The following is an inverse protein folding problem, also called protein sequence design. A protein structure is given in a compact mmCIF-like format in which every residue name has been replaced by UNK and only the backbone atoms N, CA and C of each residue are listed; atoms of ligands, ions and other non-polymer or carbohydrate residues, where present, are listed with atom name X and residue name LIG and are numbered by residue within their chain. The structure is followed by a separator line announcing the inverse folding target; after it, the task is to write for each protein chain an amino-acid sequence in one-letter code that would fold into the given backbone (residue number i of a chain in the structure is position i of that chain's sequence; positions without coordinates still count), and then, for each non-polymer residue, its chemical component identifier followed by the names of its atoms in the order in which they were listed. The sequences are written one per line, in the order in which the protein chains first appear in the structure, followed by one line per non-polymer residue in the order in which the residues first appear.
data_IF_216355257699
#
_entry.id   IF_216355257699
#
_cell.length_a   1.000
_cell.length_b   1.000
_cell.length_c   1.000
_cell.angle_alpha   90.00
_cell.angle_beta   90.00
_cell.angle_gamma   90.00
#
_symmetry.space_group_name_H-M   'P 1'
#
loop_
_entity.id
_entity.type
_entity.pdbx_description
1 polymer ?
#
# COMPACT_ATOMS: atom_id res chain seq x y z
N UNK A 1 -11.64 -27.22 17.90
CA UNK A 1 -10.47 -27.80 17.87
C UNK A 1 -10.50 -27.77 19.66
N UNK A 2 -9.88 -27.04 20.68
CA UNK A 2 -9.79 -26.46 21.82
C UNK A 2 -10.97 -26.96 22.78
N UNK A 3 -11.65 -26.41 22.60
CA UNK A 3 -13.11 -27.15 22.71
C UNK A 3 -13.34 -28.31 22.76
N UNK A 4 -13.22 -28.74 21.36
CA UNK A 4 -13.94 -30.19 21.31
C UNK A 4 -13.21 -30.96 22.14
N UNK A 5 -11.54 -31.10 22.41
CA UNK A 5 -10.60 -31.89 22.56
C UNK A 5 -10.82 -31.75 23.71
N UNK A 6 -10.85 -30.52 24.59
CA UNK A 6 -11.00 -30.57 26.25
C UNK A 6 -12.72 -30.59 27.00
N UNK A 7 -13.56 -30.27 26.13
CA UNK A 7 -14.74 -30.08 26.88
C UNK A 7 -14.98 -28.97 27.44
N UNK A 8 -14.43 -27.42 27.63
CA UNK A 8 -14.27 -26.09 27.87
C UNK A 8 -15.69 -25.49 27.65
N UNK A 9 -16.24 -24.64 28.43
CA UNK A 9 -17.47 -23.86 28.42
C UNK A 9 -17.37 -23.15 27.39
N UNK A 10 -16.53 -22.14 27.78
CA UNK A 10 -15.84 -21.46 26.45
C UNK A 10 -14.17 -21.05 26.19
N UNK A 11 -14.10 -20.18 25.23
CA UNK A 11 -12.83 -19.78 24.64
C UNK A 11 -12.72 -18.73 23.84
N UNK A 12 -12.08 -17.78 24.53
CA UNK A 12 -12.15 -15.72 23.25
C UNK A 12 -10.82 -15.95 23.50
N UNK A 13 -10.14 -15.50 22.02
CA UNK A 13 -8.94 -14.98 21.64
C UNK A 13 -9.35 -13.32 21.94
N UNK A 14 -8.56 -12.89 22.58
CA UNK A 14 -8.39 -11.07 22.80
C UNK A 14 -7.04 -10.96 21.99
N UNK A 15 -7.07 -9.44 21.41
CA UNK A 15 -5.73 -9.29 20.73
C UNK A 15 -5.39 -7.60 21.66
N UNK A 16 -4.53 -6.93 21.87
CA UNK A 16 -4.30 -5.76 22.22
C UNK A 16 -4.38 -5.03 21.29
N UNK A 17 -4.92 -3.95 21.61
CA UNK A 17 -5.63 -2.70 20.67
C UNK A 17 -4.21 -1.81 20.09
N UNK A 18 -3.87 -1.36 19.21
CA UNK A 18 -2.83 -0.47 18.84
C UNK A 18 -2.25 1.16 20.03
N UNK A 19 -3.00 1.16 20.83
CA UNK A 19 -3.01 2.30 21.85
C UNK A 19 -2.61 1.23 23.28
N UNK A 20 -2.64 0.07 22.86
CA UNK A 20 -2.54 -0.48 24.55
C UNK A 20 -3.18 -0.47 25.11
N UNK A 21 -4.45 0.08 25.21
CA UNK A 21 -5.55 0.31 27.11
C UNK A 21 -6.36 -0.86 26.86
N UNK A 22 -6.87 -1.68 25.63
CA UNK A 22 -7.57 -2.17 25.44
C UNK A 22 -7.38 -3.92 25.11
N UNK A 23 -7.38 -4.86 25.64
CA UNK A 23 -7.81 -6.75 25.04
C UNK A 23 -9.01 -6.32 24.08
N UNK A 24 -9.57 -6.75 22.98
CA UNK A 24 -10.26 -7.11 22.08
C UNK A 24 -10.49 -8.39 21.89
N UNK A 25 -11.77 -8.79 22.00
CA UNK A 25 -12.08 -10.03 21.79
C UNK A 25 -12.19 -10.34 20.09
N UNK A 26 -11.37 -10.69 19.50
CA UNK A 26 -11.30 -11.58 17.99
C UNK A 26 -11.74 -12.27 17.05
N UNK A 27 -11.83 -13.58 18.30
CA UNK A 27 -12.38 -14.82 17.90
C UNK A 27 -13.51 -15.03 19.36
N UNK A 28 -13.97 -16.58 19.04
CA UNK A 28 -14.89 -17.14 19.81
C UNK A 28 -15.75 -18.40 19.14
N UNK A 29 -15.70 -19.22 18.83
CA UNK A 29 -16.59 -20.45 18.49
C UNK A 29 -17.89 -20.26 19.38
N UNK A 30 -18.31 -20.31 20.54
CA UNK A 30 -19.38 -20.39 21.17
C UNK A 30 -20.53 -19.34 20.89
N UNK A 31 -22.04 -19.69 21.42
CA UNK A 31 -23.02 -18.46 21.37
C UNK A 31 -22.68 -17.06 21.97
N UNK A 32 -22.20 -17.44 22.98
CA UNK A 32 -22.05 -16.03 23.80
C UNK A 32 -20.41 -15.59 23.40
N UNK A 33 -19.85 -15.82 22.69
CA UNK A 33 -18.59 -15.54 22.05
C UNK A 33 -19.03 -14.65 20.90
N UNK A 34 -19.74 -14.99 20.22
CA UNK A 34 -20.60 -14.35 18.84
C UNK A 34 -21.10 -13.64 19.25
N UNK A 35 -21.91 -13.03 20.56
CA UNK A 35 -22.72 -12.04 20.81
C UNK A 35 -21.73 -11.35 21.26
N UNK A 36 -20.44 -11.72 22.15
CA UNK A 36 -19.75 -10.38 22.69
C UNK A 36 -18.75 -9.90 21.60
N UNK A 37 -18.58 -10.76 20.10
CA UNK A 37 -17.53 -10.10 18.94
C UNK A 37 -19.20 -9.01 18.57
N UNK A 38 -19.87 -9.00 18.24
CA UNK A 38 -21.37 -8.47 17.74
C UNK A 38 -21.46 -7.08 18.71
N UNK A 39 -20.95 -7.13 19.97
CA UNK A 39 -20.80 -5.78 20.91
C UNK A 39 -19.36 -5.35 20.87
N UNK A 40 -18.76 -5.52 20.41
CA UNK A 40 -17.53 -5.39 20.03
C UNK A 40 -16.69 -5.76 21.69
N UNK A 41 -16.97 -6.46 22.50
CA UNK A 41 -16.56 -6.64 23.51
C UNK A 41 -15.06 -6.56 24.28
N UNK A 42 -14.57 -5.94 25.02
CA UNK A 42 -13.35 -5.24 25.18
C UNK A 42 -12.87 -5.35 26.63
N UNK A 43 -11.64 -5.37 27.22
CA UNK A 43 -11.31 -5.63 28.74
C UNK A 43 -10.45 -4.09 28.68
N UNK A 44 -10.29 -2.95 29.67
CA UNK A 44 -9.02 -2.20 29.95
C UNK A 44 -7.71 -3.50 30.41
N UNK A 45 -7.12 -3.25 30.09
CA UNK A 45 -5.50 -3.90 30.36
C UNK A 45 -5.19 -3.65 31.60
N UNK A 46 -5.41 -3.96 32.55
CA UNK A 46 -4.60 -4.26 33.81
C UNK A 46 -5.61 -3.54 34.62
N UNK A 47 -7.09 -3.98 34.46
CA UNK A 47 -7.85 -3.22 35.17
C UNK A 47 -9.25 -4.16 35.47
N UNK A 48 -9.64 -4.87 34.21
CA UNK A 48 -10.87 -5.49 34.35
C UNK A 48 -10.25 -6.99 33.82
N UNK A 49 -10.93 -8.12 34.57
CA UNK A 49 -10.43 -9.30 34.91
C UNK A 49 -9.53 -10.12 34.20
N UNK A 50 -9.40 -11.26 34.45
CA UNK A 50 -8.13 -12.27 34.34
C UNK A 50 -7.14 -11.56 32.83
N UNK A 51 -8.01 -11.59 32.01
CA UNK A 51 -7.66 -11.27 30.38
C UNK A 51 -6.57 -10.00 30.65
N UNK A 52 -7.44 -8.79 31.48
CA UNK A 52 -6.92 -7.71 31.50
C UNK A 52 -5.39 -7.37 32.06
N UNK A 53 -5.38 -8.34 33.32
CA UNK A 53 -4.57 -8.55 34.14
C UNK A 53 -3.35 -9.60 33.25
N UNK A 54 -3.68 -10.43 32.43
CA UNK A 54 -2.64 -11.21 31.61
C UNK A 54 -2.21 -10.45 30.39
N UNK A 55 -2.72 -9.71 29.78
CA UNK A 55 -2.82 -8.36 28.64
C UNK A 55 -1.60 -7.55 29.61
N UNK A 56 -1.64 -7.16 30.76
CA UNK A 56 -0.94 -5.95 30.99
C UNK A 56 0.38 -6.49 31.50
N UNK A 57 0.41 -7.48 32.64
CA UNK A 57 1.92 -8.34 32.48
C UNK A 57 2.53 -9.87 32.00
N UNK A 58 1.74 -10.32 31.08
CA UNK A 58 2.38 -11.48 30.62
C UNK A 58 2.35 -12.72 31.34
N UNK A 59 2.18 -12.89 33.07
CA UNK A 59 1.97 -14.10 32.91
C UNK A 59 0.80 -14.83 32.89
N UNK A 60 0.66 -15.83 32.87
CA UNK A 60 -0.17 -16.88 32.86
C UNK A 60 -1.09 -16.42 34.11
N UNK A 61 -2.58 -16.99 33.93
CA UNK A 61 -3.58 -16.58 35.74
C UNK A 61 -4.66 -17.50 35.26
N UNK A 62 -4.67 -18.68 36.53
CA UNK A 62 -5.51 -19.49 36.77
C UNK A 62 -6.41 -18.99 37.98
N UNK A 63 -7.91 -18.87 37.30
CA UNK A 63 -8.81 -18.20 38.87
C UNK A 63 -9.38 -20.22 38.87
N UNK A 64 -9.20 -21.13 40.09
CA UNK A 64 -9.65 -22.09 40.25
C UNK A 64 -10.93 -21.84 40.49
N UNK A 65 -11.54 -21.04 41.27
CA UNK A 65 -13.28 -21.13 41.75
C UNK A 65 -13.05 -18.84 41.45
N UNK A 66 -13.89 -18.81 40.09
CA UNK A 66 -14.29 -17.44 39.78
C UNK A 66 -15.18 -16.64 41.51
N UNK A 67 -15.86 -17.57 42.14
CA UNK A 67 -16.19 -17.08 43.05
C UNK A 67 -15.25 -16.34 44.17
N UNK A 68 -14.34 -16.90 44.35
CA UNK A 68 -13.19 -16.62 45.15
C UNK A 68 -12.43 -15.92 44.87
N UNK A 69 -11.78 -15.39 43.15
CA UNK A 69 -10.59 -14.47 42.86
C UNK A 69 -11.58 -13.14 42.36
N UNK A 70 -10.42 -12.12 43.38
CA UNK A 70 -10.95 -10.56 43.37
C UNK A 70 -10.61 -10.12 41.75
N UNK A 71 -9.50 -10.75 41.12
CA UNK A 71 -9.75 -10.20 39.45
C UNK A 71 -10.52 -10.43 38.92
N UNK A 72 -11.28 -11.29 38.91
CA UNK A 72 -12.64 -12.07 37.97
C UNK A 72 -13.39 -11.23 37.54
N UNK A 73 -13.40 -11.04 36.26
CA UNK A 73 -15.01 -10.14 35.62
C UNK A 73 -16.16 -11.05 35.49
N UNK A 74 -17.22 -10.87 36.26
CA UNK A 74 -18.55 -11.63 36.26
C UNK A 74 -19.15 -11.23 34.81
N UNK A 75 -19.00 -11.99 33.68
CA UNK A 75 -19.70 -11.59 32.35
C UNK A 75 -20.86 -12.46 32.60
N UNK A 76 -22.21 -11.62 32.04
CA UNK A 76 -23.56 -11.76 32.20
C UNK A 76 -23.99 -12.50 31.13
N UNK A 77 -22.93 -12.72 30.10
CA UNK A 77 -22.57 -14.22 29.31
C UNK A 77 -22.22 -14.72 29.43
N UNK A 78 -21.65 -15.19 30.20
CA UNK A 78 -21.26 -16.13 30.56
C UNK A 78 -21.53 -16.55 32.20
N UNK A 79 -23.08 -16.97 32.46
CA UNK A 79 -23.34 -17.01 33.84
C UNK A 79 -22.44 -18.47 34.52
N UNK A 80 -22.41 -19.31 33.94
CA UNK A 80 -22.26 -20.52 33.97
C UNK A 80 -19.91 -21.25 34.25
N UNK A 81 -19.72 -19.52 34.45
CA UNK A 81 -18.16 -19.81 34.38
C UNK A 81 -17.84 -20.34 36.00
N UNK A 82 -16.93 -21.69 36.07
CA UNK A 82 -16.79 -21.66 37.82
C UNK A 82 -14.91 -21.68 37.58
N UNK A 83 -14.62 -21.76 36.79
CA UNK A 83 -12.81 -21.88 36.71
C UNK A 83 -12.62 -21.23 35.15
N UNK A 84 -11.54 -20.22 35.02
CA UNK A 84 -10.47 -19.66 34.21
C UNK A 84 -9.43 -19.29 33.62
N UNK A 85 -8.81 -19.70 32.95
CA UNK A 85 -7.33 -19.69 32.69
C UNK A 85 -7.37 -18.79 31.36
N UNK A 86 -6.44 -17.62 31.55
CA UNK A 86 -5.82 -16.82 30.49
C UNK A 86 -4.38 -17.03 30.43
N UNK A 87 -4.23 -17.04 29.04
CA UNK A 87 -2.79 -17.56 28.44
C UNK A 87 -2.18 -16.02 28.22
N UNK A 88 -1.32 -15.35 28.03
CA UNK A 88 -0.87 -14.27 27.04
C UNK A 88 -0.45 -15.61 25.77
N UNK A 89 -0.74 -14.40 24.74
CA UNK A 89 -0.54 -14.24 23.20
C UNK A 89 1.24 -13.81 23.15
N UNK A 90 2.31 -13.89 22.92
CA UNK A 90 3.54 -13.33 23.13
C UNK A 90 4.50 -13.53 21.93
N UNK A 91 4.74 -12.89 21.17
CA UNK A 91 5.74 -12.90 19.99
C UNK A 91 7.10 -11.93 20.24
N UNK A 92 8.18 -11.84 19.87
CA UNK A 92 9.24 -11.39 20.25
C UNK A 92 9.83 -10.32 21.91
N UNK A 93 8.80 -11.10 22.72
CA UNK A 93 8.92 -10.47 24.24
C UNK A 93 7.62 -9.42 24.33
N UNK A 94 6.96 -9.97 22.83
CA UNK A 94 5.51 -8.56 23.23
C UNK A 94 4.16 -9.48 23.29
N UNK A 95 3.67 -9.04 24.40
CA UNK A 95 2.28 -9.56 24.18
C UNK A 95 1.34 -8.47 23.32
N UNK A 96 0.60 -9.56 22.58
CA UNK A 96 0.12 -9.27 20.83
C UNK A 96 -1.56 -9.53 21.34
N UNK A 97 -1.47 -10.27 22.67
CA UNK A 97 -3.07 -11.06 23.21
C UNK A 97 -3.03 -11.95 24.14
N UNK A 98 -3.87 -12.39 24.42
CA UNK A 98 -4.49 -13.20 25.42
C UNK A 98 -5.37 -14.18 24.61
N UNK A 99 -5.24 -15.68 25.19
CA UNK A 99 -5.98 -16.73 24.72
C UNK A 99 -6.89 -16.54 26.24
N UNK A 100 -8.31 -16.91 25.89
CA UNK A 100 -9.44 -16.81 27.44
C UNK A 100 -10.15 -18.60 27.46
N UNK A 101 -9.77 -19.32 28.36
CA UNK A 101 -10.33 -20.53 27.71
C UNK A 101 -11.33 -20.78 29.64
N UNK A 102 -13.08 -20.85 29.67
CA UNK A 102 -13.47 -21.23 30.95
C UNK A 102 -14.28 -22.45 30.66
N UNK A 103 -14.12 -22.82 32.33
CA UNK A 103 -14.94 -23.90 32.45
C UNK A 103 -16.19 -23.88 33.20
N UNK A 104 -17.23 -24.62 33.40
CA UNK A 104 -18.64 -24.84 34.60
C UNK A 104 -17.80 -25.18 35.59
N UNK A 105 -17.03 -26.25 35.69
CA UNK A 105 -16.42 -26.85 36.99
C UNK A 105 -15.17 -25.92 37.35
N UNK A 106 -15.02 -26.02 39.02
CA UNK A 106 -14.53 -25.40 39.52
C UNK A 106 -12.62 -26.38 39.55
N UNK A 107 -11.64 -25.83 39.65
CA UNK A 107 -10.65 -26.49 39.48
C UNK A 107 -10.35 -27.21 37.84
N UNK A 108 -10.74 -26.70 37.44
CA UNK A 108 -10.90 -27.38 35.86
C UNK A 108 -9.44 -28.00 34.92
N UNK A 109 -8.24 -27.08 35.36
CA UNK A 109 -7.44 -26.78 34.69
C UNK A 109 -6.27 -27.35 35.61
N UNK A 110 -5.87 -29.19 35.13
CA UNK A 110 -4.30 -29.14 35.37
C UNK A 110 -3.35 -28.73 35.07
N UNK A 111 -1.88 -29.15 36.16
CA UNK A 111 -0.57 -28.31 35.39
C UNK A 111 -0.46 -29.16 33.77
N UNK A 112 -0.59 -30.21 33.46
CA UNK A 112 -0.97 -30.73 31.77
C UNK A 112 -2.02 -29.85 31.33
N UNK A 113 -2.34 -29.55 31.36
CA UNK A 113 -3.63 -28.96 30.39
C UNK A 113 -2.89 -26.99 30.42
N UNK A 114 -2.42 -26.79 31.26
CA UNK A 114 -2.13 -25.65 31.14
C UNK A 114 -1.22 -25.32 30.38
N UNK A 115 0.26 -26.44 30.57
CA UNK A 115 1.32 -26.52 29.86
C UNK A 115 1.11 -26.86 28.23
N UNK A 116 -0.37 -27.44 28.01
CA UNK A 116 -0.52 -27.79 26.52
C UNK A 116 -1.29 -26.55 26.01
N UNK A 117 -2.01 -26.05 26.75
CA UNK A 117 -2.91 -24.69 25.95
C UNK A 117 -1.58 -23.59 26.37
N UNK A 118 -0.44 -23.57 26.55
CA UNK A 118 0.51 -22.86 26.70
C UNK A 118 1.25 -22.83 25.26
N UNK A 119 1.37 -23.93 24.92
CA UNK A 119 2.00 -24.47 23.59
C UNK A 119 1.01 -23.96 22.68
N UNK A 120 0.05 -24.37 22.55
CA UNK A 120 -0.89 -24.13 21.74
C UNK A 120 -1.65 -22.07 21.77
N UNK A 121 -1.39 -21.21 22.57
CA UNK A 121 -0.89 -20.04 22.91
C UNK A 121 -0.01 -19.50 22.14
N UNK A 122 1.10 -20.31 22.49
CA UNK A 122 2.29 -19.82 21.77
C UNK A 122 2.56 -19.65 20.22
N UNK A 123 1.74 -21.01 19.65
CA UNK A 123 1.58 -21.38 18.19
C UNK A 123 0.54 -20.04 17.60
N UNK A 124 -0.65 -20.32 18.29
CA UNK A 124 -1.63 -19.03 18.02
C UNK A 124 -1.15 -17.62 17.73
N UNK A 125 -0.43 -17.24 18.80
CA UNK A 125 0.48 -16.02 18.79
C UNK A 125 1.16 -16.19 17.23
N UNK A 126 2.45 -17.03 16.93
CA UNK A 126 2.82 -17.32 15.52
C UNK A 126 1.94 -16.85 14.44
N UNK A 127 0.60 -17.55 15.06
CA UNK A 127 0.44 -17.78 13.42
C UNK A 127 -0.11 -16.55 13.14
N UNK A 128 -1.13 -15.44 14.44
CA UNK A 128 -1.44 -14.45 14.30
C UNK A 128 -0.70 -13.29 13.95
N UNK A 129 0.85 -13.56 14.78
CA UNK A 129 1.64 -12.57 13.94
C UNK A 129 1.92 -12.64 12.18
N UNK A 130 2.41 -13.60 11.96
CA UNK A 130 1.94 -14.27 10.40
C UNK A 130 1.14 -13.58 9.38
N UNK A 131 0.09 -13.52 9.88
CA UNK A 131 -1.49 -13.44 9.32
C UNK A 131 -1.52 -11.53 9.21
N UNK A 132 -0.49 -10.73 10.22
CA UNK A 132 -0.94 -9.57 10.20
C UNK A 132 0.31 -9.18 9.53
N UNK A 133 1.52 -9.60 9.40
CA UNK A 133 2.96 -9.31 8.80
C UNK A 133 2.30 -9.11 7.02
N UNK A 134 1.88 -10.57 6.54
CA UNK A 134 1.17 -10.55 5.31
C UNK A 134 0.03 -9.41 5.12
N UNK A 135 -1.11 -9.50 5.59
CA UNK A 135 -1.73 -8.33 5.60
C UNK A 135 -1.06 -6.99 5.11
N UNK A 136 -0.23 -6.29 6.10
CA UNK A 136 0.42 -5.65 6.45
C UNK A 136 1.65 -5.28 4.34
N UNK A 137 2.43 -6.54 4.67
CA UNK A 137 3.21 -6.19 3.31
C UNK A 137 2.28 -5.90 1.95
N UNK A 138 1.14 -6.58 1.99
CA UNK A 138 0.02 -6.77 1.27
C UNK A 138 -0.52 -5.03 0.80
N UNK A 139 -0.91 -4.75 1.98
CA UNK A 139 -1.04 -3.09 1.65
C UNK A 139 -0.09 -2.17 1.32
N UNK A 140 1.35 -2.40 1.56
CA UNK A 140 2.24 -2.05 1.50
C UNK A 140 2.82 -1.85 -0.08
N UNK A 141 2.89 -3.22 -0.85
CA UNK A 141 2.55 -3.37 -2.00
C UNK A 141 1.42 -2.49 -2.96
N UNK A 142 0.44 -2.77 -2.54
CA UNK A 142 -0.73 -1.88 -3.16
C UNK A 142 -0.46 -0.61 -3.47
N UNK A 143 -0.11 -0.01 -2.23
CA UNK A 143 0.40 1.28 -2.28
C UNK A 143 1.74 2.22 -2.83
N UNK A 144 2.25 0.92 -2.94
CA UNK A 144 3.72 1.15 -3.85
C UNK A 144 3.55 1.21 -4.83
N UNK A 145 2.60 0.39 -5.16
CA UNK A 145 1.92 0.00 -6.56
C UNK A 145 0.59 1.43 -7.32
N UNK A 146 0.16 1.68 -6.63
CA UNK A 146 -0.43 2.83 -7.00
C UNK A 146 0.22 4.25 -6.68
N UNK A 147 1.03 4.40 -5.49
CA UNK A 147 2.40 5.67 -6.23
C UNK A 147 3.30 5.40 -7.44
N UNK A 148 3.65 4.27 -7.23
CA UNK A 148 4.18 4.06 -8.40
C UNK A 148 3.43 4.41 -10.17
N UNK A 149 2.40 3.94 -10.17
CA UNK A 149 1.22 4.34 -11.16
C UNK A 149 0.97 5.96 -11.70
N UNK A 150 0.55 6.77 -9.98
CA UNK A 150 0.36 8.03 -10.38
C UNK A 150 1.69 9.02 -10.68
N UNK A 151 3.11 8.35 -10.19
CA UNK A 151 4.26 8.95 -11.08
C UNK A 151 4.35 9.11 -12.44
N UNK A 152 4.13 7.66 -12.59
CA UNK A 152 4.37 7.43 -14.24
C UNK A 152 3.68 8.24 -15.24
N UNK A 153 1.90 8.23 -14.66
CA UNK A 153 1.23 9.19 -15.46
C UNK A 153 1.52 10.72 -15.19
N UNK A 154 1.90 11.25 -14.23
CA UNK A 154 2.21 12.52 -14.57
C UNK A 154 3.53 12.94 -14.83
N UNK A 155 4.31 12.14 -15.26
CA UNK A 155 5.89 12.06 -15.90
C UNK A 155 5.55 11.74 -17.45
N UNK A 156 4.61 11.41 -17.55
CA UNK A 156 4.39 11.29 -19.37
C UNK A 156 3.71 12.31 -19.61
N UNK A 157 2.44 12.85 -18.73
CA UNK A 157 2.11 13.53 -19.05
C UNK A 157 2.96 14.93 -19.34
N UNK A 158 3.95 15.39 -18.15
CA UNK A 158 4.66 16.59 -18.04
C UNK A 158 5.57 16.42 -19.68
N UNK A 159 6.01 15.18 -19.97
CA UNK A 159 6.77 14.84 -21.75
C UNK A 159 5.79 15.28 -22.90
N UNK A 160 4.24 15.14 -22.65
CA UNK A 160 3.36 15.42 -23.62
C UNK A 160 3.50 17.02 -23.54
N UNK A 161 3.02 17.31 -22.82
CA UNK A 161 3.13 19.07 -22.42
C UNK A 161 4.00 20.00 -22.85
N UNK A 162 5.59 18.87 -22.37
CA UNK A 162 6.74 19.88 -23.01
C UNK A 162 6.66 19.77 -24.39
N UNK A 163 5.65 18.92 -24.93
CA UNK A 163 5.65 18.43 -26.67
C UNK A 163 4.76 19.34 -27.30
N UNK A 164 4.03 20.38 -26.76
CA UNK A 164 2.51 20.81 -27.17
C UNK A 164 2.03 21.36 -28.57
N UNK A 165 3.23 20.73 -29.30
CA UNK A 165 2.97 21.08 -30.82
C UNK A 165 2.85 19.21 -31.67
N UNK A 166 2.77 18.24 -30.59
CA UNK A 166 2.91 17.22 -31.58
C UNK A 166 2.65 16.12 -30.66
N UNK A 167 1.68 15.10 -31.19
CA UNK A 167 0.48 14.18 -30.39
C UNK A 167 1.40 12.45 -30.94
N UNK A 168 2.05 12.84 -32.01
CA UNK A 168 2.69 11.75 -32.43
C UNK A 168 2.89 12.05 -34.15
N UNK A 169 3.08 10.92 -34.99
CA UNK A 169 3.33 10.98 -35.74
C UNK A 169 2.72 10.38 -36.52
N UNK A 170 1.86 10.65 -38.18
CA UNK A 170 1.73 9.84 -38.82
C UNK A 170 2.35 9.72 -40.41
N UNK A 171 2.37 8.54 -41.15
CA UNK A 171 2.57 8.21 -42.22
C UNK A 171 2.24 7.55 -43.22
N UNK A 172 1.29 8.08 -44.77
CA UNK A 172 0.78 8.61 -45.36
C UNK A 172 0.93 7.46 -47.11
N UNK A 173 1.90 7.01 -46.67
CA UNK A 173 2.45 5.88 -47.52
C UNK A 173 3.81 6.83 -48.28
N UNK A 174 3.91 7.89 -48.05
CA UNK A 174 4.77 8.99 -48.98
C UNK A 174 5.82 9.42 -47.90
N UNK A 175 5.37 10.22 -46.99
CA UNK A 175 6.00 11.36 -45.65
C UNK A 175 5.29 10.96 -44.58
N UNK A 176 5.95 11.12 -43.66
CA UNK A 176 6.27 11.32 -42.09
C UNK A 176 6.00 12.58 -41.21
N UNK A 177 4.48 13.20 -41.31
CA UNK A 177 4.17 14.04 -40.55
C UNK A 177 3.91 14.15 -39.39
N UNK A 178 3.98 15.07 -38.16
CA UNK A 178 3.35 15.58 -36.85
C UNK A 178 2.05 15.51 -37.45
N UNK A 179 1.45 14.57 -36.10
CA UNK A 179 -0.26 15.27 -35.55
C UNK A 179 -0.15 15.67 -34.78
N UNK A 180 -1.24 16.39 -34.81
CA UNK A 180 -1.40 17.42 -33.30
C UNK A 180 -2.49 16.72 -32.38
N UNK A 181 -3.14 15.59 -32.96
CA UNK A 181 -4.59 15.09 -32.22
C UNK A 181 -4.56 13.47 -32.53
N UNK A 182 -4.87 12.93 -31.55
CA UNK A 182 -5.37 11.36 -31.77
C UNK A 182 -6.40 11.09 -32.57
N UNK A 183 -6.57 10.25 -33.41
CA UNK A 183 -7.54 9.74 -34.10
C UNK A 183 -8.78 9.02 -33.01
N UNK A 184 -9.92 8.83 -32.96
CA UNK A 184 -11.05 7.93 -32.79
C UNK A 184 -10.37 6.77 -32.48
N UNK A 185 -9.71 6.49 -33.08
CA UNK A 185 -10.00 4.50 -32.71
C UNK A 185 -8.63 4.21 -31.78
N UNK A 186 -7.51 5.55 -31.90
CA UNK A 186 -6.35 5.68 -30.99
C UNK A 186 -7.30 6.22 -29.51
N UNK A 187 -7.82 6.95 -29.38
CA UNK A 187 -8.75 7.37 -28.19
C UNK A 187 -9.82 6.46 -27.57
N UNK A 188 -9.99 5.51 -28.63
CA UNK A 188 -10.82 4.54 -27.94
C UNK A 188 -10.19 3.16 -27.18
N UNK A 189 -8.80 3.15 -28.13
CA UNK A 189 -8.15 1.88 -27.67
C UNK A 189 -7.03 2.06 -26.31
N UNK A 190 -6.68 3.80 -26.41
CA UNK A 190 -6.54 4.30 -25.09
C UNK A 190 -7.21 4.15 -23.69
N UNK A 191 -8.63 4.65 -24.36
CA UNK A 191 -9.77 4.29 -22.54
C UNK A 191 -10.26 2.98 -22.57
N UNK A 192 -10.03 1.90 -23.64
CA UNK A 192 -10.52 0.34 -23.51
C UNK A 192 -9.27 -0.02 -22.60
N UNK A 193 -7.93 0.29 -22.66
CA UNK A 193 -6.99 -0.12 -23.01
C UNK A 193 -6.69 -1.61 -23.31
N UNK A 194 -7.16 -1.66 -24.51
CA UNK A 194 -7.74 -3.13 -25.13
C UNK A 194 -7.17 -2.64 -27.18
N UNK A 195 -7.08 -3.32 -27.94
CA UNK A 195 -6.89 -4.02 -28.99
C UNK A 195 -8.65 -3.42 -29.93
N UNK A 196 -8.62 -2.34 -30.70
CA UNK A 196 -9.64 -1.84 -31.14
C UNK A 196 -9.31 -2.25 -32.20
N UNK A 197 -10.33 -3.39 -33.21
CA UNK A 197 -10.26 -3.12 -35.01
C UNK A 197 -11.65 -3.10 -34.98
N UNK A 198 -11.80 -2.17 -36.30
CA UNK A 198 -12.86 -1.27 -36.46
C UNK A 198 -13.02 -1.86 -38.26
N UNK A 199 -14.07 -1.78 -38.76
CA UNK A 199 -14.54 -2.04 -40.19
C UNK A 199 -15.03 -1.30 -40.47
N UNK A 200 -14.94 -0.19 -41.32
CA UNK A 200 -15.65 0.84 -42.16
C UNK A 200 -16.21 0.51 -43.56
N UNK A 201 -17.34 0.80 -44.26
CA UNK A 201 -17.59 0.79 -45.64
C UNK A 201 -17.58 2.50 -46.05
N UNK A 202 -16.84 2.78 -46.95
CA UNK A 202 -16.77 3.75 -47.76
C UNK A 202 -17.69 3.70 -48.75
N UNK A 203 -18.42 4.58 -49.27
CA UNK A 203 -18.69 4.76 -50.53
C UNK A 203 -18.52 4.18 -51.25
N UNK A 204 -19.11 3.46 -52.14
CA UNK A 204 -18.44 2.90 -53.70
C UNK A 204 -17.82 1.52 -53.37
N UNK A 205 -18.07 0.77 -52.54
CA UNK A 205 -18.34 -0.85 -52.01
C UNK A 205 -16.79 -0.69 -51.85
N UNK A 206 -15.68 0.23 -51.53
CA UNK A 206 -14.27 0.49 -50.91
C UNK A 206 -14.49 0.02 -49.33
N UNK A 207 -13.60 -0.90 -48.53
CA UNK A 207 -13.94 -1.44 -47.15
C UNK A 207 -12.10 -1.03 -46.52
N UNK A 208 -12.74 -0.54 -45.34
CA UNK A 208 -11.24 0.29 -44.66
C UNK A 208 -11.29 -1.17 -43.46
N UNK A 209 -10.19 -1.35 -43.03
CA UNK A 209 -9.98 -1.59 -41.58
C UNK A 209 -8.91 -0.81 -41.05
N UNK A 210 -9.55 -0.70 -40.00
CA UNK A 210 -8.89 0.42 -39.00
C UNK A 210 -8.28 -0.32 -37.80
N UNK A 211 -6.91 -0.75 -37.31
CA UNK A 211 -6.34 -1.19 -35.92
C UNK A 211 -5.97 -0.58 -35.40
N UNK A 212 -6.02 -0.40 -34.01
CA UNK A 212 -5.47 0.55 -33.03
C UNK A 212 -5.48 -0.19 -31.72
N UNK A 213 -3.55 -0.02 -31.20
CA UNK A 213 -3.54 -0.81 -30.31
C UNK A 213 -2.66 0.15 -29.53
N UNK A 214 -3.18 -0.28 -28.04
CA UNK A 214 -2.58 0.96 -26.91
C UNK A 214 -0.89 0.59 -26.52
N UNK A 215 -0.45 1.73 -26.58
CA UNK A 215 0.80 1.60 -26.08
C UNK A 215 1.11 1.22 -24.31
N UNK A 216 1.23 0.12 -23.96
CA UNK A 216 1.28 0.19 -22.35
C UNK A 216 2.74 -0.02 -21.87
N UNK A 217 3.06 0.79 -20.68
CA UNK A 217 3.91 0.32 -19.76
C UNK A 217 3.65 -0.15 -18.74
N UNK A 218 3.38 -1.29 -18.63
CA UNK A 218 3.06 -1.89 -17.06
C UNK A 218 2.23 -1.87 -17.43
N UNK A 219 0.62 -1.60 -16.49
CA UNK A 219 -1.06 -1.73 -17.05
C UNK A 219 -1.08 0.33 -17.22
N UNK A 220 -0.29 0.82 -17.32
CA UNK A 220 -0.27 2.38 -17.83
C UNK A 220 -0.51 2.64 -19.26
N UNK A 221 -1.79 2.80 -19.96
CA UNK A 221 -1.45 3.00 -21.67
C UNK A 221 -1.12 4.73 -21.67
N UNK A 222 0.20 4.74 -22.51
CA UNK A 222 1.03 6.00 -22.72
C UNK A 222 0.69 6.44 -24.05
N UNK A 223 -0.08 5.55 -25.12
CA UNK A 223 -0.60 6.14 -26.45
C UNK A 223 -1.07 4.90 -26.96
N UNK A 224 -1.27 4.88 -28.32
CA UNK A 224 -1.25 4.34 -29.28
C UNK A 224 -1.17 4.00 -30.49
N UNK A 225 -0.91 2.57 -31.55
CA UNK A 225 -0.38 2.50 -32.59
C UNK A 225 -1.48 2.67 -33.58
N UNK A 226 -1.54 3.29 -34.86
CA UNK A 226 -2.97 3.28 -35.64
C UNK A 226 -2.57 2.71 -36.94
N UNK A 227 -2.98 1.80 -37.45
CA UNK A 227 -3.08 1.23 -39.06
C UNK A 227 -4.21 1.61 -39.28
N UNK A 228 -3.92 1.80 -40.84
CA UNK A 228 -5.46 1.93 -41.55
C UNK A 228 -4.79 0.71 -43.17
N UNK A 229 -6.06 -0.09 -43.33
CA UNK A 229 -5.72 -0.95 -44.69
C UNK A 229 -6.99 -0.61 -45.61
N UNK A 230 -6.45 -0.07 -46.97
CA UNK A 230 -7.84 -0.45 -47.52
C UNK A 230 -7.85 -1.73 -48.35
N UNK A 231 -8.38 -2.74 -47.25
CA UNK A 231 -8.97 -3.92 -47.28
C UNK A 231 -10.21 -4.30 -46.25
N UNK A 232 -10.80 -5.45 -46.43
CA UNK A 232 -11.52 -5.90 -45.53
C UNK A 232 -11.25 -7.16 -44.76
N UNK A 233 -10.16 -7.44 -44.86
CA UNK A 233 -9.27 -8.49 -44.18
C UNK A 233 -7.76 -7.99 -43.80
N UNK A 234 -7.62 -8.28 -42.49
CA UNK A 234 -6.15 -8.41 -41.88
C UNK A 234 -4.79 -8.73 -42.50
N UNK A 235 -3.68 -8.43 -42.77
CA UNK A 235 -3.01 -9.96 -43.07
C UNK A 235 -2.95 -10.84 -41.92
N UNK A 236 -2.78 -11.85 -41.93
CA UNK A 236 -2.85 -12.94 -41.36
C UNK A 236 -1.10 -12.28 -40.14
N UNK A 237 -1.09 -12.34 -38.70
CA UNK A 237 -0.71 -12.27 -37.93
C UNK A 237 -0.17 -10.40 -37.69
N UNK A 238 -0.88 -9.69 -38.23
CA UNK A 238 -0.84 -8.37 -38.11
C UNK A 238 -0.85 -7.81 -36.80
N UNK A 239 -2.10 -7.85 -36.00
CA UNK A 239 -2.20 -7.79 -35.15
C UNK A 239 -1.12 -8.05 -33.77
N UNK A 240 -0.80 -9.41 -34.14
CA UNK A 240 0.55 -9.82 -33.09
C UNK A 240 1.48 -9.04 -33.11
N UNK A 241 1.95 -9.27 -34.85
CA UNK A 241 2.97 -8.34 -34.64
C UNK A 241 3.33 -6.68 -34.25
N UNK A 242 2.11 -6.13 -34.56
CA UNK A 242 1.71 -4.62 -34.46
C UNK A 242 1.76 -4.42 -32.72
N UNK A 243 1.08 -6.04 -31.78
CA UNK A 243 1.26 -5.95 -30.45
C UNK A 243 2.75 -5.84 -29.94
N UNK A 244 3.98 -6.94 -30.57
CA UNK A 244 5.21 -7.16 -30.10
C UNK A 244 5.49 -5.24 -30.79
N UNK A 245 5.41 -5.25 -31.78
CA UNK A 245 6.56 -3.50 -31.66
C UNK A 245 6.08 -2.69 -31.02
N UNK A 246 4.43 -2.51 -30.45
CA UNK A 246 3.76 -1.76 -29.38
C UNK A 246 4.56 -1.94 -27.97
N UNK A 247 5.02 -3.55 -27.61
CA UNK A 247 5.36 -3.72 -26.77
C UNK A 247 7.16 -3.10 -26.01
N UNK A 248 7.80 -2.87 -27.76
CA UNK A 248 8.89 -3.10 -27.98
C UNK A 248 9.24 -1.21 -27.98
N UNK A 249 8.23 -0.91 -28.46
CA UNK A 249 8.28 0.67 -28.22
C UNK A 249 7.84 0.91 -26.98
N UNK A 250 7.29 0.80 -26.20
CA UNK A 250 6.69 0.94 -24.80
C UNK A 250 7.58 0.88 -23.97
N UNK A 251 8.82 0.01 -24.14
CA UNK A 251 10.55 -0.11 -23.51
C UNK A 251 11.04 0.65 -23.49
N UNK A 252 11.24 1.24 -25.03
CA UNK A 252 12.06 2.35 -25.37
C UNK A 252 11.50 3.48 -24.92
N UNK A 253 10.84 3.85 -25.16
CA UNK A 253 9.94 5.12 -24.62
C UNK A 253 10.39 5.28 -23.02
N UNK A 254 9.97 4.16 -22.58
CA UNK A 254 9.90 4.38 -20.49
C UNK A 254 11.97 4.44 -20.55
N UNK A 255 12.67 3.60 -21.13
CA UNK A 255 14.08 3.46 -20.80
C UNK A 255 14.19 5.21 -21.45
N UNK A 256 14.13 6.00 -22.67
CA UNK A 256 14.63 6.80 -22.60
C UNK A 256 13.86 8.42 -22.00
N UNK A 257 12.70 8.31 -21.61
CA UNK A 257 12.21 8.56 -20.01
C UNK A 257 12.84 8.88 -18.88
N UNK A 258 13.48 7.48 -17.97
CA UNK A 258 14.15 7.31 -17.18
C UNK A 258 15.45 7.73 -17.33
N UNK A 259 16.31 7.41 -18.32
CA UNK A 259 17.39 8.13 -19.10
C UNK A 259 17.66 9.63 -18.34
N UNK A 260 16.05 9.94 -19.31
CA UNK A 260 16.29 11.78 -19.22
C UNK A 260 15.77 12.46 -18.18
N UNK A 261 15.40 11.75 -16.83
CA UNK A 261 15.02 11.91 -15.86
C UNK A 261 16.13 12.00 -14.82
N UNK A 262 17.04 10.52 -15.07
CA UNK A 262 18.33 10.37 -14.18
C UNK A 262 19.52 11.47 -14.27
N UNK A 263 19.54 12.02 -16.12
CA UNK A 263 20.48 13.26 -16.61
C UNK A 263 20.11 14.68 -15.80
N UNK A 264 18.62 15.03 -16.01
CA UNK A 264 17.70 16.07 -15.14
C UNK A 264 18.47 15.73 -13.82
N UNK A 265 18.17 14.79 -12.87
CA UNK A 265 18.57 14.82 -11.75
C UNK A 265 19.79 15.04 -11.39
N UNK A 266 20.95 14.18 -12.12
CA UNK A 266 22.55 14.66 -11.64
C UNK A 266 22.87 15.97 -12.16
N UNK A 267 22.17 16.76 -13.34
CA UNK A 267 22.79 18.06 -13.62
C UNK A 267 22.08 19.25 -12.37
N UNK A 268 20.94 18.48 -11.60
CA UNK A 268 20.02 19.23 -10.47
C UNK A 268 21.39 19.06 -9.33
N UNK A 269 21.70 18.09 -8.83
CA UNK A 269 22.56 17.92 -7.92
C UNK A 269 23.85 18.53 -8.27
N UNK A 270 24.77 18.04 -9.18
CA UNK A 270 25.70 18.97 -9.67
C UNK A 270 25.86 20.37 -9.49
N UNK A 271 24.66 21.49 -10.28
CA UNK A 271 24.17 22.51 -9.54
C UNK A 271 23.52 23.53 -8.14
N UNK A 272 23.50 22.28 -7.27
CA UNK A 272 23.52 22.36 -5.97
C UNK A 272 24.63 22.31 -5.78
N UNK A 273 25.48 21.33 -5.63
CA UNK A 273 26.99 21.04 -5.19
C UNK A 273 27.93 22.46 -5.54
N UNK A 274 27.77 22.98 -7.01
CA UNK A 274 28.82 24.06 -7.09
C UNK A 274 28.18 25.30 -6.49
N UNK A 275 26.85 24.93 -6.12
CA UNK A 275 25.89 26.49 -5.54
C UNK A 275 26.48 26.38 -4.50
N UNK A 276 26.58 25.25 -3.61
CA UNK A 276 26.74 24.92 -1.83
C UNK A 276 28.31 25.22 -1.69
N UNK A 277 29.10 24.85 -2.86
CA UNK A 277 30.65 25.25 -2.56
C UNK A 277 31.33 26.51 -2.91
N UNK A 278 30.21 27.46 -3.59
CA UNK A 278 30.59 28.95 -3.58
C UNK A 278 29.68 29.24 -2.63
N UNK A 279 28.99 29.40 -1.89
CA UNK A 279 28.43 29.76 -0.57
C UNK A 279 29.44 29.56 0.40
N UNK A 280 29.54 28.34 0.51
CA UNK A 280 30.75 27.21 1.88
C UNK A 280 32.23 27.99 1.36
N UNK A 281 32.68 28.67 0.75
CA UNK A 281 34.13 29.01 0.42
C UNK A 281 34.03 30.45 1.29
N UNK A 282 33.37 30.62 1.91
CA UNK A 282 33.23 32.53 2.75
C UNK A 282 33.58 31.92 4.06
N UNK A 283 34.15 32.59 4.74
CA UNK A 283 33.55 32.17 6.08
C UNK A 283 33.31 33.40 6.83
N UNK A 284 32.84 34.76 6.14
CA UNK A 284 32.42 35.95 6.45
C UNK A 284 30.84 35.45 5.84
N UNK A 285 29.58 35.82 6.92
CA UNK A 285 28.46 36.25 6.74
C UNK A 285 28.21 36.54 5.84
N UNK A 286 28.09 37.94 5.97
CA UNK A 286 27.94 38.90 5.28
C UNK A 286 28.21 38.93 3.43
N UNK A 287 29.38 38.21 3.42
CA UNK A 287 29.62 37.47 2.10
C UNK A 287 28.76 36.44 1.77
N UNK A 288 28.39 35.18 2.78
CA UNK A 288 27.93 33.95 2.40
C UNK A 288 26.24 34.28 2.09
N UNK A 289 25.59 35.66 2.76
CA UNK A 289 24.48 35.73 2.30
C UNK A 289 24.13 36.60 0.74
N UNK A 290 25.21 37.58 0.28
CA UNK A 290 25.38 37.76 -0.70
C UNK A 290 25.41 37.31 -1.61
N UNK A 291 26.40 36.62 -1.49
CA UNK A 291 26.60 35.23 -2.53
C UNK A 291 25.66 34.19 -2.57
N UNK A 292 24.63 33.81 -1.37
CA UNK A 292 23.76 33.20 -1.78
C UNK A 292 22.67 34.09 -2.90
N UNK A 293 22.14 35.05 -2.64
CA UNK A 293 21.44 35.99 -3.17
C UNK A 293 22.06 35.50 -4.98
N UNK A 294 23.30 36.22 -4.63
CA UNK A 294 22.99 36.46 -6.18
C UNK A 294 23.52 35.23 -6.98
N UNK A 295 23.25 33.69 -6.53
CA UNK A 295 23.55 32.37 -6.89
C UNK A 295 21.99 32.10 -7.35
N UNK A 296 21.02 32.30 -6.71
CA UNK A 296 19.96 32.38 -7.00
C UNK A 296 19.10 33.52 -7.59
N UNK A 297 19.87 34.12 -7.63
CA UNK A 297 19.00 35.71 -8.97
C UNK A 297 19.02 35.08 -10.46
N UNK A 298 20.53 33.85 -10.14
CA UNK A 298 20.79 33.42 -11.62
C UNK A 298 19.46 32.80 -12.31
N UNK A 299 18.75 31.49 -11.09
CA UNK A 299 17.87 30.92 -11.45
C UNK A 299 16.83 31.16 -11.37
N UNK A 300 16.09 32.41 -10.90
CA UNK A 300 15.06 32.96 -11.16
C UNK A 300 15.06 34.39 -11.76
N UNK A 301 15.02 34.57 -12.57
CA UNK A 301 15.11 35.87 -13.32
C UNK A 301 14.28 36.44 -13.37
N UNK A 302 13.97 37.71 -12.67
CA UNK A 302 12.79 38.37 -13.06
C UNK A 302 11.83 38.34 -11.23
N UNK A 303 12.68 37.32 -10.86
CA UNK A 303 12.35 36.94 -9.25
C UNK A 303 12.85 38.04 -8.18
N UNK A 304 12.14 39.17 -7.03
CA UNK A 304 12.78 39.65 -5.94
C UNK A 304 13.21 38.35 -5.12
N UNK A 305 14.61 38.43 -4.65
CA UNK A 305 15.29 37.41 -3.48
C UNK A 305 15.55 38.00 -2.15
N UNK A 306 15.04 37.72 -1.22
CA UNK A 306 15.62 38.08 0.06
C UNK A 306 15.79 37.10 1.11
N UNK A 307 16.97 37.25 1.72
CA UNK A 307 17.50 36.46 2.69
C UNK A 307 17.58 37.05 4.33
N UNK A 308 17.04 36.99 4.92
CA UNK A 308 16.92 37.37 6.26
C UNK A 308 17.55 36.33 7.46
N UNK A 309 18.35 36.78 8.15
CA UNK A 309 18.82 36.22 9.16
C UNK A 309 17.79 36.63 10.79
N UNK A 310 16.89 35.17 11.67
CA UNK A 310 16.51 35.67 12.41
C UNK A 310 17.43 36.33 13.58
N UNK A 311 16.85 37.21 14.28
CA UNK A 311 17.51 37.50 15.78
C UNK A 311 16.80 37.00 16.55
N UNK A 312 17.07 36.28 16.89
CA UNK A 312 16.54 35.27 18.78
C UNK A 312 16.39 36.44 19.54
N UNK A 313 14.93 36.85 19.83
CA UNK A 313 14.89 37.43 20.76
C UNK A 313 14.47 37.14 22.15
N UNK A 314 15.33 36.23 22.83
CA UNK A 314 15.90 35.61 24.21
C UNK A 314 17.10 36.10 24.71
N UNK A 315 16.95 37.51 25.20
CA UNK A 315 17.58 37.89 26.07
C UNK A 315 16.84 39.11 26.58
#
# INVERSE_FOLDING_TARGET
LVMDRFGFYHTGVFLVDPQREYAVLRASPTAAGQEMLRREHRLRIGQVGIVGYVAATGEPRVALDTGQDVVYFNNPLLPNTRSELALPLVVNNQIIGVLDVQSEQPEAFTQEDIATLQIMADQLALAIQKAQFADELQRNLQELEFAYQRFTLSSWRELAEENEKRAGYHYDGVQIAPVKEPNKESLLAIRQKQTIIRKENLDDNARKTILAIPIKVREQVIGAINLEFASDELPQDTVKLVEDVSNRLAMSLENARLYSETQRLAESERLAGEISNRIGSSINVETILRTTVQELSRFAPGAEIMVELTKNKDD
#
